data_IF_089420558830
#
_entry.id   IF_089420558830
#
_cell.length_a   1.000
_cell.length_b   1.000
_cell.length_c   1.000
_cell.angle_alpha   90.00
_cell.angle_beta   90.00
_cell.angle_gamma   90.00
#
_symmetry.space_group_name_H-M   'P 1'
#
loop_
_entity.id
_entity.type
_entity.pdbx_description
1 polymer ?
#
# COMPACT_ATOMS: atom_id res chain seq x y z
N UNK A 1 -47.76 14.92 48.89
CA UNK A 1 -46.54 13.50 48.32
C UNK A 1 -47.09 13.12 47.09
N UNK A 2 -46.55 13.01 45.96
CA UNK A 2 -47.32 12.25 44.58
C UNK A 2 -47.70 13.31 43.70
N UNK A 3 -46.55 14.30 42.74
CA UNK A 3 -46.61 14.47 41.92
C UNK A 3 -45.82 13.93 40.75
N UNK A 4 -44.71 13.07 41.24
CA UNK A 4 -43.72 12.30 40.49
C UNK A 4 -44.24 10.94 39.57
N UNK A 5 -45.84 10.72 39.89
CA UNK A 5 -46.06 9.76 39.23
C UNK A 5 -46.76 9.74 37.43
N UNK A 6 -46.60 11.11 37.03
CA UNK A 6 -46.98 11.04 35.78
C UNK A 6 -46.19 12.10 34.79
N UNK A 7 -45.08 11.99 34.81
CA UNK A 7 -44.29 12.29 33.53
C UNK A 7 -43.19 10.63 33.01
N UNK A 8 -43.65 9.82 33.22
CA UNK A 8 -43.01 8.75 32.06
C UNK A 8 -43.56 8.47 30.86
N UNK A 9 -43.78 9.38 29.93
CA UNK A 9 -44.46 9.35 28.56
C UNK A 9 -44.36 7.69 27.91
N UNK A 10 -45.52 7.67 27.17
CA UNK A 10 -45.64 6.76 26.71
C UNK A 10 -44.84 6.91 25.18
N UNK A 11 -43.81 6.76 25.46
CA UNK A 11 -42.85 6.76 24.26
C UNK A 11 -43.34 5.37 23.07
N UNK A 12 -43.94 6.15 22.40
CA UNK A 12 -44.43 5.61 21.05
C UNK A 12 -43.71 4.46 20.31
N UNK A 13 -44.04 3.05 20.41
CA UNK A 13 -42.98 2.05 20.07
C UNK A 13 -42.95 2.56 18.50
N UNK A 14 -43.79 3.18 17.70
CA UNK A 14 -43.51 3.65 16.36
C UNK A 14 -42.38 4.98 16.10
N UNK A 15 -42.30 5.48 17.27
CA UNK A 15 -41.09 6.34 17.06
C UNK A 15 -39.80 5.55 17.67
N UNK A 16 -40.03 4.53 18.55
CA UNK A 16 -38.62 3.85 18.72
C UNK A 16 -37.69 3.11 17.59
N UNK A 17 -38.42 2.50 17.08
CA UNK A 17 -39.30 1.29 15.61
C UNK A 17 -38.31 2.28 14.38
N UNK A 18 -38.82 3.76 14.24
CA UNK A 18 -38.03 4.83 13.62
C UNK A 18 -37.14 5.09 13.15
N UNK A 19 -36.63 4.99 14.84
CA UNK A 19 -35.32 4.86 15.14
C UNK A 19 -33.94 4.19 14.63
N UNK A 20 -34.56 2.62 15.22
CA UNK A 20 -33.55 1.77 15.28
C UNK A 20 -33.50 1.81 13.65
N UNK A 21 -34.51 1.95 12.90
CA UNK A 21 -34.58 1.88 11.28
C UNK A 21 -33.57 2.71 11.17
N UNK A 22 -33.57 4.19 11.28
CA UNK A 22 -32.71 5.23 11.02
C UNK A 22 -31.48 4.62 11.30
N UNK A 23 -30.91 4.37 12.54
CA UNK A 23 -29.85 3.65 12.99
C UNK A 23 -29.27 2.44 12.17
N UNK A 24 -30.05 1.53 11.91
CA UNK A 24 -29.80 0.78 10.82
C UNK A 24 -29.46 1.12 9.30
N UNK A 25 -30.04 2.38 8.36
CA UNK A 25 -29.38 2.98 7.26
C UNK A 25 -28.14 3.51 7.83
N UNK A 26 -27.43 3.92 8.76
CA UNK A 26 -26.22 4.93 8.85
C UNK A 26 -25.47 3.60 9.18
N UNK A 27 -25.89 2.10 9.86
CA UNK A 27 -25.06 1.10 10.07
C UNK A 27 -24.38 0.40 8.59
N UNK A 28 -25.13 0.51 7.18
CA UNK A 28 -24.94 0.46 6.09
C UNK A 28 -23.91 0.53 5.21
N UNK A 29 -23.16 2.12 5.80
CA UNK A 29 -22.28 2.96 5.32
C UNK A 29 -21.34 2.29 6.14
N UNK A 30 -20.55 1.14 5.86
CA UNK A 30 -19.41 0.20 6.18
C UNK A 30 -18.96 1.20 4.97
N UNK A 31 -17.77 1.66 4.82
CA UNK A 31 -17.21 2.33 4.01
C UNK A 31 -16.43 1.07 2.83
N UNK A 32 -16.76 1.27 1.71
CA UNK A 32 -16.06 -0.08 0.34
C UNK A 32 -14.37 -0.30 0.68
N UNK A 33 -14.00 -0.84 1.99
CA UNK A 33 -12.85 -0.87 2.67
C UNK A 33 -11.97 -1.58 1.97
N UNK A 34 -12.72 -2.44 0.70
CA UNK A 34 -12.30 -3.54 -0.66
C UNK A 34 -11.76 -2.51 -1.30
N UNK A 35 -11.70 -1.60 -1.85
CA UNK A 35 -11.49 -0.70 -2.75
C UNK A 35 -10.13 0.67 -2.29
N UNK A 36 -9.61 0.62 -0.91
CA UNK A 36 -8.96 1.81 -0.43
C UNK A 36 -7.82 1.84 -1.08
N UNK A 37 -6.65 2.64 -1.24
CA UNK A 37 -5.23 2.23 -2.04
C UNK A 37 -4.41 1.26 -0.96
N UNK A 38 -4.73 1.31 0.49
CA UNK A 38 -4.00 0.58 1.44
C UNK A 38 -4.32 -1.03 1.03
N UNK A 39 -5.20 -1.45 0.66
CA UNK A 39 -5.92 -2.39 -0.07
C UNK A 39 -5.32 -2.63 -1.28
N UNK A 40 -5.01 -2.02 -1.91
CA UNK A 40 -4.21 -2.08 -3.61
C UNK A 40 -2.84 -2.70 -3.17
N UNK A 41 -2.24 -2.12 -2.37
CA UNK A 41 -1.07 -2.47 -1.92
C UNK A 41 -0.76 -3.66 -1.51
N UNK A 42 -1.98 -3.76 -0.10
CA UNK A 42 -1.88 -5.36 0.51
C UNK A 42 -2.19 -6.19 -0.44
N UNK A 43 -3.20 -6.50 -1.39
CA UNK A 43 -3.42 -7.40 -1.92
C UNK A 43 -2.07 -7.43 -3.10
N UNK A 44 -1.37 -6.63 -3.50
CA UNK A 44 -0.85 -6.65 -4.64
C UNK A 44 0.79 -7.10 -4.29
N UNK A 45 0.94 -7.11 -2.70
CA UNK A 45 1.88 -6.88 -1.75
C UNK A 45 3.28 -7.59 -2.67
N UNK A 46 3.15 -8.91 -2.58
CA UNK A 46 4.09 -9.80 -3.18
C UNK A 46 4.85 -9.67 -4.46
N UNK A 47 3.71 -9.16 -5.30
CA UNK A 47 4.35 -8.95 -6.95
C UNK A 47 4.59 -7.62 -6.93
N UNK A 48 4.45 -7.24 -5.61
CA UNK A 48 5.29 -5.37 -5.81
C UNK A 48 6.64 -5.24 -5.42
N UNK A 49 6.93 -6.05 -4.55
CA UNK A 49 8.38 -5.93 -4.34
C UNK A 49 9.14 -7.50 -4.67
N UNK A 50 8.63 -7.90 -5.90
CA UNK A 50 9.61 -9.21 -6.37
C UNK A 50 10.13 -10.08 -5.03
N UNK A 51 10.12 -11.22 -5.29
CA UNK A 51 10.32 -12.53 -4.83
C UNK A 51 11.83 -12.69 -4.44
N UNK A 52 12.74 -11.66 -5.15
CA UNK A 52 14.14 -11.74 -5.43
C UNK A 52 14.81 -12.39 -4.31
N UNK A 53 14.08 -11.38 -2.97
CA UNK A 53 14.51 -11.58 -2.01
C UNK A 53 14.51 -12.93 -1.13
N UNK A 54 13.68 -13.77 -1.67
CA UNK A 54 13.38 -14.92 -1.17
C UNK A 54 14.55 -15.63 -1.13
N UNK A 55 15.23 -15.45 -2.70
CA UNK A 55 16.15 -16.29 -2.91
C UNK A 55 17.48 -15.78 -2.50
N UNK A 56 18.11 -14.56 -2.42
CA UNK A 56 19.30 -13.31 -2.53
C UNK A 56 18.77 -12.91 -1.13
N UNK A 57 17.70 -12.82 -0.20
CA UNK A 57 18.00 -12.39 0.62
C UNK A 57 17.78 -10.59 0.92
N UNK A 58 17.96 -9.96 -0.08
CA UNK A 58 18.15 -8.44 -0.58
C UNK A 58 17.08 -8.29 -2.03
N UNK A 59 16.29 -7.16 -1.50
CA UNK A 59 15.66 -6.50 -3.12
C UNK A 59 16.65 -6.59 -4.25
N UNK A 60 17.46 -6.81 -4.19
CA UNK A 60 18.81 -6.41 -5.41
C UNK A 60 20.41 -7.42 -4.98
N UNK A 61 20.71 -7.50 -6.19
CA UNK A 61 22.42 -7.96 -6.07
C UNK A 61 23.31 -7.34 -5.13
N UNK A 62 24.14 -7.62 -4.08
CA UNK A 62 24.73 -6.63 -3.66
C UNK A 62 26.07 -6.85 -4.30
N UNK A 63 26.92 -5.85 -4.48
CA UNK A 63 28.57 -6.08 -5.33
C UNK A 63 29.09 -7.26 -4.40
N UNK A 64 29.06 -8.03 -5.40
CA UNK A 64 29.76 -9.71 -5.50
C UNK A 64 31.62 -9.60 -4.37
N UNK A 65 31.57 -9.14 -3.37
CA UNK A 65 32.58 -9.75 -2.90
C UNK A 65 32.99 -11.70 -3.13
N UNK A 66 33.43 -12.19 -3.69
CA UNK A 66 33.61 -13.47 -3.70
C UNK A 66 33.89 -14.71 -2.92
N UNK A 67 33.81 -13.75 -1.59
CA UNK A 67 34.40 -14.45 0.02
C UNK A 67 32.81 -14.75 0.32
N UNK A 68 31.50 -13.92 -0.20
CA UNK A 68 29.97 -14.33 0.84
C UNK A 68 29.73 -15.44 0.04
N UNK A 69 29.62 -16.12 -0.57
CA UNK A 69 28.78 -16.98 -1.27
C UNK A 69 28.11 -18.19 -0.22
N UNK A 70 29.05 -18.22 0.58
CA UNK A 70 28.22 -19.11 2.03
C UNK A 70 27.70 -17.99 2.98
N UNK A 71 27.86 -16.90 3.33
CA UNK A 71 27.11 -15.93 4.17
C UNK A 71 25.73 -15.58 3.80
N UNK A 72 25.62 -15.52 2.29
CA UNK A 72 24.33 -15.26 1.75
C UNK A 72 23.45 -15.99 1.49
N UNK A 73 23.54 -17.58 1.40
CA UNK A 73 22.54 -18.01 1.58
C UNK A 73 20.83 -18.00 2.27
N UNK A 74 20.01 -17.46 1.86
CA UNK A 74 18.54 -17.64 2.21
C UNK A 74 18.13 -18.72 2.81
N UNK A 75 18.79 -19.74 2.38
CA UNK A 75 18.38 -21.07 3.03
C UNK A 75 18.14 -21.14 4.52
N UNK A 76 18.92 -20.50 5.57
CA UNK A 76 18.93 -20.39 6.97
C UNK A 76 18.20 -18.87 7.19
N UNK A 77 17.40 -18.69 6.73
CA UNK A 77 16.46 -17.63 7.30
C UNK A 77 15.24 -17.89 6.57
N UNK A 78 14.13 -18.99 8.00
CA UNK A 78 12.57 -18.50 7.24
C UNK A 78 12.13 -17.29 7.42
N UNK A 79 12.02 -16.24 7.47
CA UNK A 79 11.66 -15.16 7.71
C UNK A 79 12.63 -14.12 7.27
N UNK A 80 11.90 -12.92 7.07
CA UNK A 80 12.90 -11.89 5.91
C UNK A 80 12.05 -10.84 6.92
N UNK A 81 12.63 -9.61 7.38
CA UNK A 81 12.48 -8.18 7.42
C UNK A 81 12.45 -7.27 6.37
N UNK A 82 11.24 -6.76 6.30
CA UNK A 82 11.14 -5.77 5.62
C UNK A 82 10.84 -4.28 6.32
N UNK A 83 11.64 -3.07 6.30
CA UNK A 83 10.80 -1.54 6.15
C UNK A 83 10.03 -1.07 5.39
N UNK A 84 8.69 -0.69 5.39
CA UNK A 84 7.71 -0.18 4.61
C UNK A 84 7.38 1.68 5.03
N UNK A 85 7.72 2.69 4.16
CA UNK A 85 7.51 3.87 4.71
C UNK A 85 6.36 3.91 4.70
N UNK A 86 5.74 4.50 5.61
CA UNK A 86 4.20 4.66 6.13
C UNK A 86 3.61 6.07 5.03
N UNK A 87 3.98 6.77 5.26
CA UNK A 87 3.69 7.85 4.39
C UNK A 87 3.61 7.60 2.85
N UNK A 88 2.63 7.59 2.54
CA UNK A 88 2.48 8.25 1.04
C UNK A 88 2.07 9.66 0.57
N UNK A 89 2.93 9.49 -0.84
CA UNK A 89 3.29 11.13 -1.26
C UNK A 89 3.70 11.35 -2.50
N UNK A 90 3.47 12.53 -2.75
CA UNK A 90 3.96 13.03 -3.89
C UNK A 90 5.42 13.05 -3.93
N UNK A 91 6.44 12.53 -4.72
CA UNK A 91 7.59 12.60 -5.06
C UNK A 91 8.02 13.23 -6.56
N UNK A 92 8.75 13.89 -6.77
CA UNK A 92 9.14 14.66 -8.08
C UNK A 92 9.94 13.94 -8.70
N UNK A 93 10.80 12.36 -7.55
CA UNK A 93 11.44 11.59 -8.07
C UNK A 93 11.42 11.35 -9.61
N UNK A 94 12.35 11.53 -10.82
CA UNK A 94 12.10 10.76 -11.98
C UNK A 94 10.98 11.36 -12.81
N UNK A 95 10.67 12.68 -12.64
CA UNK A 95 8.99 13.45 -13.31
C UNK A 95 8.84 12.76 -14.60
N UNK A 96 10.14 13.38 -15.10
CA UNK A 96 10.40 12.98 -16.59
C UNK A 96 10.31 11.51 -17.77
N UNK A 97 10.80 10.92 -16.69
CA UNK A 97 10.40 9.29 -16.70
C UNK A 97 9.24 8.59 -16.58
N UNK A 98 8.54 9.15 -15.81
CA UNK A 98 6.72 9.10 -15.41
C UNK A 98 6.51 9.40 -16.58
N UNK A 99 6.43 10.95 -17.19
CA UNK A 99 5.68 11.61 -18.11
C UNK A 99 5.66 10.56 -19.47
N UNK A 100 7.45 10.42 -19.64
CA UNK A 100 7.70 9.60 -20.86
C UNK A 100 7.09 8.23 -20.89
N UNK A 101 7.22 7.37 -19.59
CA UNK A 101 6.27 6.26 -19.61
C UNK A 101 4.57 6.63 -19.87
N UNK A 102 3.87 7.00 -19.51
CA UNK A 102 2.51 8.02 -19.77
C UNK A 102 2.34 8.38 -21.50
N UNK A 103 3.25 8.79 -21.49
CA UNK A 103 2.84 9.11 -22.89
C UNK A 103 2.94 7.84 -23.68
N UNK A 104 4.10 7.38 -23.78
CA UNK A 104 4.56 5.83 -24.89
C UNK A 104 3.07 4.77 -24.33
N UNK A 105 2.83 5.04 -23.36
CA UNK A 105 1.72 3.72 -23.16
C UNK A 105 -0.16 4.57 -23.75
N UNK A 106 0.43 5.63 -23.90
CA UNK A 106 -1.07 6.78 -24.62
C UNK A 106 -2.06 6.95 -23.21
N UNK A 107 -1.54 7.47 -22.20
CA UNK A 107 -2.11 7.12 -20.71
C UNK A 107 -2.22 8.80 -20.21
N UNK A 108 -1.39 9.72 -20.45
CA UNK A 108 -0.77 11.15 -20.31
C UNK A 108 -2.14 11.57 -20.09
N UNK A 109 -3.19 12.00 -21.35
CA UNK A 109 -4.52 12.50 -20.94
C UNK A 109 -5.64 11.86 -20.03
N UNK A 110 -5.44 10.54 -19.71
CA UNK A 110 -6.56 9.78 -18.04
C UNK A 110 -5.65 10.36 -17.18
N UNK A 111 -4.43 10.87 -17.00
CA UNK A 111 -4.13 11.34 -15.35
C UNK A 111 -3.51 12.94 -15.26
N UNK A 112 -3.63 13.67 -16.66
CA UNK A 112 -3.05 15.48 -16.67
C UNK A 112 -3.29 15.62 -15.90
N UNK A 113 -5.08 15.90 -15.49
CA UNK A 113 -6.42 16.23 -14.89
C UNK A 113 -6.32 15.95 -13.32
N UNK A 114 -5.57 14.95 -12.94
CA UNK A 114 -5.53 14.51 -11.74
C UNK A 114 -3.85 15.24 -11.33
N UNK A 115 -3.08 15.78 -11.62
CA UNK A 115 -2.44 16.70 -10.84
C UNK A 115 -2.68 17.53 -10.19
N UNK A 116 -3.14 17.87 -9.52
CA UNK A 116 -3.82 18.46 -7.97
C UNK A 116 -5.01 17.71 -7.28
N UNK A 117 -4.95 16.57 -6.81
CA UNK A 117 -6.15 16.09 -6.07
C UNK A 117 -5.30 15.67 -4.68
N UNK A 118 -5.62 15.90 -3.76
CA UNK A 118 -6.00 15.49 -2.40
C UNK A 118 -5.59 13.97 -2.49
N UNK A 119 -6.11 12.97 -3.36
CA UNK A 119 -6.30 11.81 -3.31
C UNK A 119 -5.29 10.77 -3.47
N UNK A 120 -3.83 11.33 -3.58
CA UNK A 120 -2.88 11.08 -4.04
C UNK A 120 -1.83 10.53 -3.08
N UNK A 121 -2.05 11.39 -1.65
CA UNK A 121 -1.27 11.09 -0.57
C UNK A 121 -2.24 10.66 0.84
N UNK A 122 -1.46 10.07 1.53
CA UNK A 122 -2.01 9.07 2.61
C UNK A 122 -1.30 7.90 3.14
N UNK A 123 -1.99 7.31 4.28
CA UNK A 123 -1.03 6.77 5.25
C UNK A 123 -1.43 5.65 5.67
N UNK A 124 -0.59 4.70 5.75
CA UNK A 124 -0.75 3.12 6.20
C UNK A 124 -0.92 2.94 7.54
N UNK A 125 -2.15 2.49 7.71
CA UNK A 125 -2.70 2.60 8.91
C UNK A 125 -2.22 1.18 10.00
N UNK A 126 -2.88 1.36 11.15
CA UNK A 126 -1.97 0.23 11.38
C UNK A 126 -2.61 -1.13 11.64
N UNK A 127 -4.00 -0.91 10.82
CA UNK A 127 -4.11 -2.65 9.67
C UNK A 127 -4.03 -2.98 9.11
N UNK A 128 -2.59 -2.40 8.45
CA UNK A 128 -1.50 -3.18 7.51
C UNK A 128 -0.94 -4.14 8.26
N UNK A 129 -0.86 -5.40 7.28
CA UNK A 129 -0.63 -6.89 7.50
C UNK A 129 0.78 -6.41 8.27
N UNK A 130 1.19 -7.07 9.37
CA UNK A 130 3.03 -7.32 9.97
C UNK A 130 3.54 -8.14 9.16
N UNK A 131 2.92 -9.06 8.63
CA UNK A 131 3.46 -10.22 8.22
C UNK A 131 2.51 -10.47 6.30
N UNK A 132 3.31 -10.32 5.44
CA UNK A 132 2.88 -10.91 3.90
C UNK A 132 4.09 -12.19 3.44
N UNK A 133 3.48 -13.47 3.68
CA UNK A 133 4.25 -14.12 2.42
C UNK A 133 5.56 -14.85 4.00
N UNK A 134 6.75 -14.46 3.58
CA UNK A 134 8.14 -14.29 4.71
C UNK A 134 8.34 -13.34 5.17
N UNK A 135 7.86 -12.30 4.71
CA UNK A 135 8.54 -10.86 5.30
C UNK A 135 7.72 -10.67 6.37
N UNK A 136 8.05 -10.13 7.36
CA UNK A 136 8.03 -9.03 8.29
C UNK A 136 7.82 -7.93 8.34
N UNK A 137 6.97 -7.62 8.16
CA UNK A 137 6.63 -5.94 7.83
C UNK A 137 6.84 -4.84 9.26
N UNK A 138 7.55 -3.96 8.88
CA UNK A 138 7.74 -2.79 10.08
C UNK A 138 7.36 -1.43 9.73
N UNK A 139 6.59 -0.54 10.00
CA UNK A 139 6.67 0.82 10.08
C UNK A 139 7.94 1.86 10.25
N UNK A 140 8.58 0.84 11.46
CA UNK A 140 9.81 1.55 11.62
C UNK A 140 11.18 0.98 11.42
N UNK A 141 11.96 2.20 10.93
CA UNK A 141 13.06 1.32 10.09
C UNK A 141 13.87 0.97 11.55
N UNK A 142 13.99 -0.06 12.07
CA UNK A 142 15.12 -0.96 12.85
C UNK A 142 15.17 -2.18 12.66
N UNK A 143 16.65 -2.46 11.34
CA UNK A 143 17.24 -3.67 11.79
C UNK A 143 16.61 -5.10 12.51
N UNK A 144 15.66 -5.89 12.71
CA UNK A 144 15.76 -7.18 13.41
C UNK A 144 17.26 -7.63 13.57
N UNK A 145 17.57 -7.85 14.97
CA UNK A 145 18.50 -9.16 15.34
C UNK A 145 18.53 -10.34 14.88
N UNK A 146 17.19 -10.81 14.83
CA UNK A 146 17.32 -12.17 14.57
C UNK A 146 16.61 -12.57 13.47
N UNK A 147 16.21 -11.73 12.01
CA UNK A 147 15.66 -12.16 11.17
C UNK A 147 16.26 -11.48 9.98
N UNK A 148 16.66 -12.24 9.06
CA UNK A 148 17.35 -11.14 8.13
C UNK A 148 16.77 -9.76 7.15
N UNK A 149 17.33 -8.64 7.45
CA UNK A 149 16.93 -7.59 7.09
C UNK A 149 17.21 -7.87 4.88
N UNK A 150 15.38 -7.75 4.48
CA UNK A 150 15.35 -7.83 3.14
C UNK A 150 15.63 -6.33 2.13
N UNK A 151 15.29 -5.45 3.35
CA UNK A 151 15.47 -3.60 2.87
C UNK A 151 14.04 -2.69 3.12
N UNK A 152 14.02 -1.73 2.30
CA UNK A 152 12.80 -0.78 2.09
C UNK A 152 12.22 -0.77 1.27
N UNK A 153 10.65 -0.64 1.28
CA UNK A 153 10.10 -0.38 0.51
C UNK A 153 8.79 1.04 0.64
N UNK A 154 8.91 2.08 -0.14
CA UNK A 154 8.51 3.09 -0.40
C UNK A 154 7.33 3.52 -1.46
N UNK A 155 6.24 3.86 -1.33
CA UNK A 155 5.61 4.42 -2.14
C UNK A 155 4.96 5.38 -2.75
N UNK A 156 5.02 6.04 -3.93
CA UNK A 156 4.83 7.22 -3.84
C UNK A 156 3.63 7.22 -5.42
N UNK A 157 3.79 9.24 -5.81
CA UNK A 157 2.78 9.20 -6.63
C UNK A 157 1.80 8.58 -7.11
N UNK A 158 0.80 8.04 -5.98
CA UNK A 158 -0.29 7.32 -6.07
C UNK A 158 -1.82 8.04 -6.94
N UNK A 159 -1.82 7.62 -8.59
CA UNK A 159 -3.15 8.34 -8.72
C UNK A 159 -4.04 7.46 -9.52
N UNK A 160 -5.31 7.47 -9.52
CA UNK A 160 -6.49 6.95 -9.79
C UNK A 160 -7.62 8.07 -10.71
N UNK A 161 -7.23 7.18 -11.58
CA UNK A 161 -8.27 7.88 -12.52
C UNK A 161 -9.58 6.34 -13.40
N UNK A 162 -10.65 6.37 -12.42
CA UNK A 162 -11.87 5.50 -12.52
C UNK A 162 -11.28 4.09 -12.62
N UNK A 163 -11.02 3.48 -13.26
CA UNK A 163 -10.93 2.05 -13.35
C UNK A 163 -9.37 1.49 -14.03
N UNK A 164 -8.38 2.50 -13.88
CA UNK A 164 -7.00 2.98 -14.18
C UNK A 164 -6.29 3.27 -13.00
N UNK A 165 -4.93 2.92 -12.58
CA UNK A 165 -4.18 4.05 -11.33
C UNK A 165 -3.11 3.88 -12.19
N UNK A 166 -1.70 4.36 -11.43
CA UNK A 166 -0.29 4.10 -11.48
C UNK A 166 0.21 4.90 -10.13
N UNK A 167 1.33 3.94 -9.50
CA UNK A 167 2.33 4.68 -8.49
C UNK A 167 3.45 3.72 -8.86
N UNK A 168 4.62 4.65 -8.12
CA UNK A 168 5.86 4.08 -7.97
C UNK A 168 5.69 3.44 -6.86
N UNK A 169 6.85 2.37 -6.78
CA UNK A 169 7.76 1.42 -6.00
C UNK A 169 8.93 1.55 -6.06
N UNK A 170 9.39 1.71 -4.81
CA UNK A 170 10.71 2.17 -4.75
C UNK A 170 11.45 0.80 -3.48
N UNK A 171 12.44 0.06 -4.40
CA UNK A 171 13.02 -1.11 -3.64
C UNK A 171 14.76 -0.77 -3.54
N UNK A 172 14.89 -0.44 -1.77
CA UNK A 172 16.33 -0.61 -1.61
C UNK A 172 16.61 -1.65 -0.46
N UNK A 173 18.00 -1.80 -0.20
CA UNK A 173 18.28 -2.55 0.77
C UNK A 173 18.71 -1.75 2.01
N UNK A 174 18.19 -0.45 2.13
CA UNK A 174 18.92 0.65 3.19
C UNK A 174 19.94 1.17 3.28
N UNK A 175 21.32 0.85 2.15
CA UNK A 175 21.85 1.68 1.46
C UNK A 175 21.99 2.97 0.74
N UNK A 176 22.39 3.62 -0.15
CA UNK A 176 22.60 4.50 -1.03
C UNK A 176 21.65 4.94 -2.70
N UNK A 177 21.23 3.63 -2.47
CA UNK A 177 20.67 2.99 -3.97
C UNK A 177 19.07 2.40 -3.81
N UNK A 178 18.56 3.10 -4.76
CA UNK A 178 16.89 2.37 -5.10
C UNK A 178 16.88 2.14 -6.80
N UNK A 179 15.54 1.21 -6.48
CA UNK A 179 15.56 0.71 -7.93
C UNK A 179 13.74 1.38 -8.10
N UNK A 180 13.69 2.26 -8.67
CA UNK A 180 12.33 3.18 -8.88
C UNK A 180 11.34 1.76 -9.95
N UNK A 181 10.19 1.55 -9.94
CA UNK A 181 9.25 0.87 -10.36
C UNK A 181 8.10 1.56 -11.03
N UNK A 182 7.30 1.67 -11.91
CA UNK A 182 6.14 2.14 -12.56
C UNK A 182 5.30 1.32 -11.98
N UNK A 183 4.09 0.94 -11.85
CA UNK A 183 3.31 0.28 -11.39
C UNK A 183 1.88 0.64 -12.13
N UNK A 184 1.48 -0.05 -13.40
CA UNK A 184 0.37 0.69 -13.47
C UNK A 184 -0.92 -0.44 -13.12
N UNK A 185 -2.15 -0.47 -12.60
CA UNK A 185 -3.17 -0.95 -12.14
C UNK A 185 -4.17 -1.00 -12.38
N UNK A 186 -4.97 -1.79 -13.06
CA UNK A 186 -6.27 -1.69 -13.50
C UNK A 186 -7.97 -2.20 -12.62
N UNK A 187 -8.97 -2.08 -13.10
CA UNK A 187 -9.99 -2.43 -11.72
C UNK A 187 -10.50 -3.13 -12.40
N UNK A 188 -10.66 -5.04 -12.49
CA UNK A 188 -11.19 -5.94 -13.08
C UNK A 188 -12.22 -6.31 -12.19
N UNK A 189 -13.21 -6.33 -12.63
CA UNK A 189 -14.70 -7.12 -11.58
C UNK A 189 -14.89 -6.80 -9.89
N UNK A 190 -14.40 -5.05 -9.62
CA UNK A 190 -14.12 -4.50 -8.74
C UNK A 190 -12.83 -5.07 -7.86
N UNK A 191 -11.64 -5.15 -8.27
CA UNK A 191 -10.79 -6.08 -7.91
C UNK A 191 -9.25 -5.14 -8.56
N UNK A 192 -8.78 -4.48 -7.83
CA UNK A 192 -7.22 -4.21 -8.27
C UNK A 192 -6.36 -4.62 -8.44
N UNK A 193 -5.77 -4.78 -10.40
CA UNK A 193 -4.66 -5.62 -9.88
C UNK A 193 -3.56 -4.89 -11.02
N UNK A 194 -2.70 -5.33 -10.89
CA UNK A 194 -0.99 -4.74 -11.73
C UNK A 194 -1.43 -5.49 -12.80
N UNK A 195 -1.20 -4.69 -14.18
CA UNK A 195 -1.01 -4.74 -15.35
C UNK A 195 0.29 -4.31 -15.94
N UNK A 196 1.11 -3.67 -15.75
CA UNK A 196 2.52 -3.41 -16.31
C UNK A 196 2.67 -3.22 -14.75
N UNK A 197 4.76 -3.34 -14.77
CA UNK A 197 5.19 -2.92 -13.81
C UNK A 197 6.78 -2.82 -14.75
N UNK A 198 7.31 -1.67 -14.43
CA UNK A 198 8.41 -1.40 -15.47
C UNK A 198 9.21 -0.74 -14.91
N UNK A 199 11.09 -0.86 -14.63
CA UNK A 199 11.80 0.26 -14.02
C UNK A 199 11.66 1.69 -14.78
N UNK A 200 12.08 2.57 -14.00
CA UNK A 200 11.66 3.92 -14.30
C UNK A 200 13.56 4.35 -14.02
N UNK A 201 14.11 4.02 -12.76
CA UNK A 201 15.27 4.56 -12.35
C UNK A 201 16.04 3.30 -11.43
N UNK A 202 17.28 3.84 -11.63
CA UNK A 202 18.01 3.71 -10.46
C UNK A 202 18.67 4.49 -9.53
N UNK A 203 18.93 4.20 -8.73
CA UNK A 203 20.06 5.73 -7.48
C UNK A 203 21.31 4.97 -7.39
#
# INVERSE_FOLDING_TARGET
MNIIKKMVGILNIRTYLGLILLLSVFSGCKDNKKNSPQKIIENNFLTLVDTFAYEHGSFRPVGIDTRSEEQNSVKHYPELSIFISKKIGNSNIAENEIHGFLQREKLDSKFNELTNEKQSQFVLDTTFPKKIGRYNISFEPKKPTKIKYAGEVAFSNFKISHDLGYFIVELSDGEDSSIGFIVLIEKTDGIWKIIKREPLYRT
#
